data_IF_721897095819
#
_entry.id   IF_721897095819
#
_cell.length_a   1.000
_cell.length_b   1.000
_cell.length_c   1.000
_cell.angle_alpha   90.00
_cell.angle_beta   90.00
_cell.angle_gamma   90.00
#
_symmetry.space_group_name_H-M   'P 1'
#
loop_
_entity.id
_entity.type
_entity.pdbx_description
1 polymer ?
#
# COMPACT_ATOMS: atom_id res chain seq x y z
N UNK A 1 -17.96 7.84 2.30
CA UNK A 1 -16.99 7.68 1.25
C UNK A 1 -15.96 7.11 1.80
N UNK A 2 -15.36 5.71 0.40
CA UNK A 2 -14.40 5.27 1.17
C UNK A 2 -13.01 5.23 -0.03
N UNK A 3 -11.91 4.65 -0.26
CA UNK A 3 -10.80 4.36 -0.87
C UNK A 3 -10.46 2.86 -0.53
N UNK A 4 -10.43 1.62 -1.14
CA UNK A 4 -9.64 0.77 -0.86
C UNK A 4 -8.43 0.74 -2.14
N UNK A 5 -7.21 0.34 -1.02
CA UNK A 5 -6.15 0.28 -1.92
C UNK A 5 -5.93 -1.36 -1.74
N UNK A 6 -5.76 -2.19 -3.02
CA UNK A 6 -5.17 -3.47 -3.00
C UNK A 6 -3.79 -3.57 -3.01
N UNK A 7 -2.94 -3.93 -2.12
CA UNK A 7 -1.59 -4.02 -2.13
C UNK A 7 -0.98 -5.71 -2.44
N UNK A 8 -1.21 -6.16 -3.52
CA UNK A 8 -0.79 -7.40 -3.91
C UNK A 8 0.38 -7.61 -5.04
N UNK A 9 0.63 -8.33 -6.31
CA UNK A 9 1.18 -7.57 -7.14
C UNK A 9 1.56 -6.32 -7.68
N UNK A 10 0.61 -5.47 -7.83
CA UNK A 10 0.38 -4.58 -7.87
C UNK A 10 0.00 -3.62 -7.14
N UNK A 11 -0.81 -2.80 -7.30
CA UNK A 11 -1.61 -1.39 -6.76
C UNK A 11 -2.82 -1.11 -7.20
N UNK A 12 -3.80 -2.14 -7.15
CA UNK A 12 -4.96 -1.40 -7.02
C UNK A 12 -5.95 -0.88 -6.63
N UNK A 13 -6.95 -0.02 -7.12
CA UNK A 13 -8.02 0.50 -6.34
C UNK A 13 -8.95 0.87 -6.33
N UNK A 14 -9.97 1.16 -5.72
CA UNK A 14 -11.33 1.19 -5.84
C UNK A 14 -12.05 3.09 -5.21
N UNK A 15 -12.56 3.73 -5.68
CA UNK A 15 -12.70 4.83 -5.22
C UNK A 15 -14.64 4.68 -4.69
N UNK A 16 -14.95 5.26 -3.40
CA UNK A 16 -16.55 5.18 -3.17
C UNK A 16 -16.85 6.59 -2.72
N UNK A 17 -17.75 7.39 -3.78
CA UNK A 17 -17.86 9.05 -3.02
C UNK A 17 -19.48 8.74 -3.02
N UNK A 18 -19.79 9.55 -1.75
CA UNK A 18 -21.41 9.89 -1.76
C UNK A 18 -22.10 8.42 -2.08
N UNK A 19 -21.45 7.26 -1.63
CA UNK A 19 -22.51 6.07 -2.28
C UNK A 19 -22.31 5.16 -3.32
N UNK A 20 -21.39 6.08 -4.11
CA UNK A 20 -21.36 5.84 -5.75
C UNK A 20 -19.78 5.41 -6.46
N UNK A 21 -19.76 4.04 -6.93
CA UNK A 21 -18.53 4.48 -7.74
C UNK A 21 -18.12 4.92 -8.41
N UNK A 22 -17.15 5.79 -8.21
CA UNK A 22 -16.27 6.31 -9.56
C UNK A 22 -15.63 5.39 -10.53
N UNK A 23 -16.44 5.66 -11.92
CA UNK A 23 -16.21 5.27 -12.86
C UNK A 23 -15.53 5.99 -13.79
N UNK A 24 -15.42 7.05 -14.13
CA UNK A 24 -14.70 8.31 -14.88
C UNK A 24 -15.86 8.01 -16.27
N UNK A 25 -15.62 8.76 -17.33
CA UNK A 25 -15.99 8.88 -18.78
C UNK A 25 -16.16 7.29 -19.67
N UNK A 26 -15.38 6.13 -19.21
CA UNK A 26 -15.18 5.11 -20.03
C UNK A 26 -14.76 3.77 -18.69
N UNK A 27 -15.03 4.25 -17.34
CA UNK A 27 -15.62 3.22 -16.37
C UNK A 27 -13.65 2.95 -16.35
N UNK A 28 -12.51 3.84 -16.33
CA UNK A 28 -10.99 3.63 -15.92
C UNK A 28 -10.13 4.86 -15.14
N UNK A 29 -11.74 4.80 -14.44
CA UNK A 29 -11.26 5.94 -13.02
C UNK A 29 -10.48 5.24 -11.85
N UNK A 30 -9.80 5.54 -11.37
CA UNK A 30 -9.40 5.65 -9.96
C UNK A 30 -8.15 4.53 -10.00
N UNK A 31 -7.38 4.49 -11.14
CA UNK A 31 -5.87 4.29 -11.07
C UNK A 31 -4.86 5.02 -10.28
N UNK A 32 -5.13 4.78 -9.13
CA UNK A 32 -4.40 5.53 -7.79
C UNK A 32 -3.19 4.86 -7.83
N UNK A 33 -2.90 3.51 -8.16
CA UNK A 33 -1.25 2.64 -8.42
C UNK A 33 -0.36 3.69 -9.76
N UNK A 34 -0.77 4.06 -10.52
CA UNK A 34 -0.09 4.98 -11.15
C UNK A 34 0.11 6.39 -11.18
N UNK A 35 -1.00 6.94 -10.11
CA UNK A 35 0.21 8.42 -9.31
C UNK A 35 1.56 8.18 -9.18
N UNK A 36 2.23 9.53 -9.60
CA UNK A 36 3.68 9.23 -9.56
C UNK A 36 3.56 9.97 -8.08
N UNK A 37 5.14 9.02 -6.94
CA UNK A 37 5.35 9.10 -5.81
C UNK A 37 7.02 9.78 -5.74
N UNK A 38 7.49 9.07 -7.08
CA UNK A 38 9.11 9.57 -7.12
C UNK A 38 9.43 9.73 -8.37
N UNK A 39 9.68 11.63 -8.93
CA UNK A 39 9.36 11.74 -9.95
C UNK A 39 10.68 11.40 -10.75
N UNK A 40 11.23 10.69 -11.86
CA UNK A 40 12.11 9.97 -12.09
C UNK A 40 12.30 9.07 -11.67
N UNK A 41 11.76 8.15 -10.51
CA UNK A 41 12.29 6.98 -9.78
C UNK A 41 12.25 5.36 -10.79
N UNK A 42 11.51 4.47 -10.10
CA UNK A 42 11.67 3.04 -10.25
C UNK A 42 10.56 2.97 -11.50
N UNK A 43 10.81 1.64 -12.35
CA UNK A 43 10.59 2.03 -13.54
C UNK A 43 8.93 0.71 -12.97
N UNK A 44 7.44 1.11 -13.53
CA UNK A 44 6.65 0.67 -13.44
C UNK A 44 6.00 -0.17 -14.63
N UNK A 45 5.87 -1.11 -14.29
CA UNK A 45 5.09 -2.23 -15.39
C UNK A 45 4.09 -1.64 -16.49
N UNK A 46 3.65 -0.03 -16.02
CA UNK A 46 2.65 0.77 -17.24
C UNK A 46 3.49 1.30 -17.87
N UNK A 47 5.13 0.91 -18.08
CA UNK A 47 6.25 2.18 -18.92
C UNK A 47 6.47 3.22 -18.45
N UNK A 48 5.67 3.83 -17.25
CA UNK A 48 5.69 4.88 -16.65
C UNK A 48 6.89 4.65 -15.61
N UNK A 49 7.91 5.84 -14.88
CA UNK A 49 8.76 6.21 -13.61
C UNK A 49 8.24 6.59 -12.38
N UNK A 50 8.57 5.70 -11.54
CA UNK A 50 7.93 6.79 -10.07
C UNK A 50 6.68 6.40 -9.91
N UNK A 51 5.59 5.33 -10.77
CA UNK A 51 4.21 5.18 -9.61
C UNK A 51 4.46 4.61 -8.38
N UNK A 52 3.45 5.09 -7.90
CA UNK A 52 3.02 4.30 -6.35
C UNK A 52 3.03 2.83 -6.38
N UNK A 53 2.42 2.13 -7.71
CA UNK A 53 2.55 0.68 -8.09
C UNK A 53 3.94 0.29 -7.54
N UNK A 54 4.94 1.17 -8.20
CA UNK A 54 6.68 0.28 -8.05
C UNK A 54 7.05 0.54 -6.66
N UNK A 55 6.53 1.26 -6.33
CA UNK A 55 7.01 1.43 -4.80
C UNK A 55 6.13 0.67 -3.48
N UNK A 56 4.93 0.57 -3.49
CA UNK A 56 3.64 0.18 -2.40
C UNK A 56 3.15 -1.16 -2.70
N UNK A 57 3.82 -1.62 -3.89
CA UNK A 57 3.14 -2.89 -4.40
C UNK A 57 3.95 -4.26 -3.44
N UNK A 58 3.37 -5.87 -3.64
CA UNK A 58 3.95 -6.74 -2.88
C UNK A 58 5.89 -6.28 -3.79
N UNK A 59 5.12 -6.43 -5.16
CA UNK A 59 6.78 -6.72 -5.72
C UNK A 59 7.37 -5.33 -5.95
N UNK A 60 7.16 -4.07 -5.85
CA UNK A 60 8.05 -2.92 -5.13
C UNK A 60 8.70 -3.19 -3.50
N UNK A 61 7.77 -3.67 -2.62
CA UNK A 61 8.83 -4.58 -0.97
C UNK A 61 9.97 -5.39 -1.74
N UNK A 62 9.53 -6.41 -2.40
CA UNK A 62 10.56 -7.54 -2.96
C UNK A 62 11.88 -7.05 -3.29
N UNK A 63 11.16 -5.70 -4.66
CA UNK A 63 12.49 -5.48 -4.85
C UNK A 63 13.43 -4.74 -3.76
N UNK A 64 12.76 -3.63 -3.26
CA UNK A 64 13.98 -2.92 -2.04
C UNK A 64 14.16 -4.21 -1.49
N UNK A 65 13.77 -5.25 -0.79
CA UNK A 65 14.57 -5.96 -0.14
C UNK A 65 15.36 -7.05 -1.00
N UNK A 66 15.65 -7.41 -1.93
CA UNK A 66 16.34 -7.32 -2.72
C UNK A 66 17.52 -6.98 -3.16
N UNK A 67 17.34 -5.43 -3.50
CA UNK A 67 18.37 -4.46 -3.50
C UNK A 67 19.01 -4.08 -2.07
N UNK A 68 18.55 -4.40 -0.97
CA UNK A 68 19.18 -4.24 0.71
C UNK A 68 20.09 -5.22 0.53
N UNK A 69 19.71 -6.50 -0.11
CA UNK A 69 20.13 -7.93 0.81
C UNK A 69 21.61 -8.10 -0.16
N UNK A 70 21.69 -7.41 -1.61
CA UNK A 70 22.58 -7.45 -2.45
C UNK A 70 23.86 -6.71 -1.54
N UNK A 71 23.46 -5.58 -0.82
CA UNK A 71 24.20 -4.63 -0.38
C UNK A 71 25.22 -5.20 0.51
N UNK A 72 24.08 -6.07 1.92
CA UNK A 72 23.84 -6.43 3.34
C UNK A 72 23.92 -7.48 3.22
N UNK A 73 25.06 -8.84 3.18
CA UNK A 73 25.19 -10.44 3.31
C UNK A 73 25.30 -10.62 4.68
N UNK A 74 25.71 -9.69 5.48
CA UNK A 74 25.26 -10.17 6.59
C UNK A 74 23.70 -10.32 6.98
N UNK A 75 22.74 -9.60 6.69
CA UNK A 75 21.39 -9.33 7.09
C UNK A 75 20.60 -10.63 7.28
N UNK A 76 19.17 -10.81 7.74
CA UNK A 76 19.11 -11.99 8.55
C UNK A 76 17.67 -12.19 7.62
N UNK A 77 17.47 -11.24 6.63
CA UNK A 77 16.80 -11.17 5.19
C UNK A 77 17.38 -12.63 4.46
N UNK A 78 18.66 -12.91 4.36
CA UNK A 78 18.99 -13.96 3.55
C UNK A 78 18.54 -15.13 4.41
N UNK A 79 18.52 -15.45 5.49
CA UNK A 79 18.40 -17.07 6.80
C UNK A 79 16.45 -16.87 6.62
N UNK A 80 15.72 -16.02 6.82
CA UNK A 80 14.48 -15.79 6.42
C UNK A 80 13.96 -16.42 5.22
N UNK A 81 14.48 -15.55 4.51
CA UNK A 81 14.00 -16.21 2.64
C UNK A 81 14.54 -17.61 2.48
N UNK A 82 15.94 -18.23 2.88
CA UNK A 82 16.01 -19.15 2.59
C UNK A 82 15.09 -20.44 3.49
N UNK A 83 14.55 -20.19 4.96
CA UNK A 83 13.47 -21.04 5.25
C UNK A 83 12.17 -21.08 4.60
N UNK A 84 11.19 -20.54 3.78
CA UNK A 84 10.76 -20.36 2.91
C UNK A 84 10.91 -20.58 1.34
N UNK A 85 12.05 -20.44 1.34
CA UNK A 85 12.33 -20.38 -0.40
C UNK A 85 12.40 -19.06 -1.10
N UNK A 86 11.68 -18.14 -0.44
CA UNK A 86 11.58 -16.67 -1.23
C UNK A 86 11.90 -15.54 -0.40
N UNK A 87 11.84 -14.89 -0.86
CA UNK A 87 11.82 -13.29 -0.42
C UNK A 87 10.18 -12.58 -0.51
N UNK A 88 9.94 -12.59 0.22
CA UNK A 88 8.26 -12.01 0.73
C UNK A 88 7.54 -11.04 1.36
N UNK A 89 6.74 -10.61 1.59
CA UNK A 89 6.32 -9.94 2.90
C UNK A 89 6.42 -10.11 4.07
N UNK A 90 6.34 -11.63 4.29
CA UNK A 90 5.95 -12.39 5.39
C UNK A 90 7.86 -12.73 5.55
N UNK A 91 8.73 -12.74 4.82
CA UNK A 91 10.27 -13.13 4.97
C UNK A 91 10.52 -11.89 5.57
N UNK A 92 10.31 -10.70 4.96
CA UNK A 92 10.73 -9.46 5.26
C UNK A 92 10.14 -9.17 6.77
N UNK A 93 9.13 -8.83 6.88
CA UNK A 93 8.51 -9.01 8.16
C UNK A 93 9.07 -9.55 9.51
N UNK A 94 9.05 -10.91 9.10
CA UNK A 94 9.77 -11.70 10.11
C UNK A 94 11.17 -10.76 10.54
N UNK A 95 12.16 -10.82 9.66
CA UNK A 95 13.32 -10.14 9.79
C UNK A 95 13.49 -8.82 10.40
N UNK A 96 12.41 -8.04 9.94
CA UNK A 96 12.56 -6.75 10.90
C UNK A 96 12.01 -6.75 12.08
N UNK A 97 10.95 -8.29 12.59
CA UNK A 97 10.86 -8.36 13.95
C UNK A 97 12.13 -9.38 14.97
N UNK A 98 12.81 -9.35 13.66
CA UNK A 98 13.68 -10.23 14.86
C UNK A 98 15.24 -9.28 15.16
N UNK A 99 14.42 -7.91 14.65
CA UNK A 99 15.58 -6.48 14.82
C UNK A 99 17.07 -6.40 13.92
N UNK A 100 16.45 -7.24 12.93
CA UNK A 100 17.59 -7.07 11.40
C UNK A 100 17.27 -5.60 10.91
N UNK A 101 18.56 -4.40 11.24
CA UNK A 101 18.57 -3.31 10.98
C UNK A 101 18.47 -3.05 8.92
N UNK A 102 19.06 -4.19 8.16
CA UNK A 102 18.62 -4.06 6.96
C UNK A 102 17.00 -4.00 6.60
N UNK A 103 16.61 -5.01 6.96
CA UNK A 103 15.09 -5.16 6.97
C UNK A 103 14.14 -3.99 7.69
N UNK A 104 14.68 -3.50 8.86
CA UNK A 104 13.92 -2.38 9.46
C UNK A 104 13.85 -1.16 8.31
N UNK A 105 15.43 -0.94 8.08
CA UNK A 105 15.54 0.22 6.61
C UNK A 105 14.32 0.08 5.44
N UNK A 106 14.58 -1.47 5.01
CA UNK A 106 13.28 -1.70 3.79
C UNK A 106 12.05 -1.46 4.34
N UNK A 107 11.07 -1.92 5.15
CA UNK A 107 10.16 -1.86 5.90
C UNK A 107 9.58 0.10 6.24
N UNK A 108 10.76 0.28 6.30
CA UNK A 108 10.95 1.77 6.72
C UNK A 108 10.34 2.77 5.41
N UNK A 109 11.05 2.53 4.24
CA UNK A 109 11.53 2.78 3.37
C UNK A 109 9.84 2.32 1.99
N UNK A 110 9.45 1.32 2.90
CA UNK A 110 8.08 1.02 2.37
C UNK A 110 7.33 1.74 2.73
N UNK A 111 6.90 2.30 3.85
CA UNK A 111 6.08 2.87 4.93
C UNK A 111 5.94 4.39 4.29
N UNK A 112 7.11 4.54 3.76
CA UNK A 112 7.40 6.10 3.18
C UNK A 112 6.48 6.05 2.33
N UNK A 113 6.74 5.28 1.29
CA UNK A 113 5.82 5.67 -0.13
C UNK A 113 4.42 5.42 -0.15
N UNK A 114 4.74 4.45 0.77
CA UNK A 114 3.06 4.05 1.17
C UNK A 114 2.11 5.08 1.53
N UNK A 115 2.78 5.61 2.41
CA UNK A 115 2.35 6.58 3.14
C UNK A 115 2.30 8.35 2.14
N UNK A 116 2.93 8.12 1.62
CA UNK A 116 2.94 9.38 -0.03
C UNK A 116 1.72 9.20 -0.13
N UNK A 117 1.88 7.84 -1.10
CA UNK A 117 0.48 7.78 -1.64
C UNK A 117 -1.15 7.58 -0.64
N UNK A 118 -0.87 7.80 -0.16
CA UNK A 118 -2.23 7.37 0.78
C UNK A 118 -2.32 8.72 1.32
N UNK A 119 -1.28 9.84 1.60
CA UNK A 119 -1.61 11.09 1.54
C UNK A 119 -2.12 12.06 0.67
N UNK A 120 -1.79 11.57 -0.92
CA UNK A 120 -2.15 12.30 -1.74
C UNK A 120 -3.98 11.78 -2.25
N UNK A 121 -4.39 10.87 -2.22
CA UNK A 121 -5.73 10.16 -2.24
C UNK A 121 -6.67 10.59 -0.94
N UNK A 122 -5.65 10.80 0.00
CA UNK A 122 -6.97 11.68 1.26
C UNK A 122 -6.97 12.96 0.94
N UNK A 123 -6.01 13.42 0.49
CA UNK A 123 -5.45 15.27 0.17
C UNK A 123 -7.04 15.39 -1.27
N UNK A 124 -7.04 13.79 -2.16
CA UNK A 124 -7.42 14.54 -3.07
C UNK A 124 -8.80 14.17 -2.97
N UNK A 125 -9.52 12.84 -1.81
CA UNK A 125 -10.88 12.83 -1.55
C UNK A 125 -11.67 12.82 -0.42
N UNK A 126 -10.31 12.90 0.71
CA UNK A 126 -11.20 13.38 1.68
C UNK A 126 -11.76 11.92 2.13
N UNK A 127 -11.52 10.68 2.04
CA UNK A 127 -12.52 10.02 2.37
C UNK A 127 -12.79 9.57 3.84
N UNK A 128 -14.15 9.07 4.25
CA UNK A 128 -13.98 8.30 5.61
C UNK A 128 -13.00 7.42 6.28
N UNK A 129 -13.02 6.63 5.22
CA UNK A 129 -12.35 5.30 5.45
C UNK A 129 -11.04 5.24 4.06
N UNK A 130 -9.14 5.09 3.99
CA UNK A 130 -9.00 4.15 3.49
C UNK A 130 -8.83 2.84 3.60
N UNK A 131 -8.83 1.95 3.40
CA UNK A 131 -8.92 0.52 3.71
C UNK A 131 -7.81 -0.39 2.65
N UNK A 132 -7.10 -0.95 3.83
CA UNK A 132 -6.00 -1.97 2.94
C UNK A 132 -6.15 -2.94 2.35
N UNK A 133 -6.12 -3.49 1.53
CA UNK A 133 -6.15 -5.00 0.90
C UNK A 133 -5.25 -5.85 0.75
N UNK A 134 -5.12 -7.35 0.05
CA UNK A 134 -4.11 -7.72 -0.55
C UNK A 134 -3.01 -8.48 0.56
N UNK A 135 -2.01 -9.05 -0.07
CA UNK A 135 -1.37 -10.12 0.82
C UNK A 135 -0.46 -9.29 2.33
N UNK A 136 0.02 -8.11 1.87
CA UNK A 136 0.80 -7.03 2.34
C UNK A 136 -0.06 -6.36 3.62
N UNK A 137 -1.45 -6.47 3.36
CA UNK A 137 -2.30 -6.12 4.44
C UNK A 137 -2.52 -6.93 5.80
N UNK A 138 -2.19 -7.72 5.34
CA UNK A 138 -2.06 -8.78 6.27
C UNK A 138 -1.15 -8.89 7.56
N UNK A 139 -0.39 -8.16 7.46
CA UNK A 139 0.97 -7.75 9.12
C UNK A 139 -0.01 -7.04 9.40
N UNK A 140 -1.17 -6.47 9.29
CA UNK A 140 -2.04 -5.82 10.62
C UNK A 140 -1.08 -4.46 11.39
N UNK A 141 -1.29 -4.78 12.25
CA UNK A 141 -0.51 -3.08 13.13
C UNK A 141 0.87 -3.24 13.05
N UNK A 142 1.24 -4.31 12.74
CA UNK A 142 3.01 -4.07 12.42
C UNK A 142 2.99 -3.31 11.21
N UNK A 143 2.11 -3.19 10.03
CA UNK A 143 1.92 -1.84 8.95
C UNK A 143 1.18 -1.01 9.51
N UNK A 144 0.10 -0.71 10.03
CA UNK A 144 -0.71 -0.18 10.01
C UNK A 144 -0.88 0.93 10.76
N UNK A 145 0.05 0.81 12.33
CA UNK A 145 0.77 1.67 13.22
C UNK A 145 1.23 2.75 13.05
N UNK A 146 2.70 2.49 12.17
CA UNK A 146 3.51 3.32 11.50
C UNK A 146 3.20 3.52 10.63
N UNK A 147 2.32 3.55 9.36
CA UNK A 147 1.88 4.06 8.43
C UNK A 147 0.82 5.04 8.65
N UNK A 148 -0.05 4.82 9.70
CA UNK A 148 -1.00 6.01 10.06
C UNK A 148 0.07 7.32 10.83
N UNK A 149 0.70 6.53 11.46
CA UNK A 149 2.18 8.35 12.13
C UNK A 149 2.74 8.23 10.72
N UNK A 150 3.07 8.25 10.21
CA UNK A 150 3.58 8.29 8.59
C UNK A 150 2.60 9.36 7.86
N UNK A 151 1.78 8.89 7.90
CA UNK A 151 0.70 9.95 6.86
C UNK A 151 -0.22 10.72 7.83
N UNK A 152 -0.24 11.12 9.11
CA UNK A 152 -0.98 12.32 9.53
C UNK A 152 -0.24 13.31 9.11
N UNK A 153 1.33 13.40 9.06
CA UNK A 153 1.99 14.54 9.15
C UNK A 153 1.93 15.58 7.45
N UNK A 154 1.28 14.58 6.84
CA UNK A 154 1.30 14.51 5.31
C UNK A 154 0.08 15.20 4.72
N UNK A 155 -1.13 15.14 5.83
CA UNK A 155 -2.49 15.39 4.98
C UNK A 155 -2.49 17.03 5.51
N UNK A 156 -2.78 17.75 4.43
CA UNK A 156 -3.24 18.88 4.39
C UNK A 156 -4.25 19.20 5.51
N UNK A 157 -4.22 20.44 6.43
CA UNK A 157 -4.79 20.61 7.18
C UNK A 157 -5.27 19.90 8.60
N UNK A 158 -4.35 18.27 8.57
CA UNK A 158 -4.69 17.62 9.60
C UNK A 158 -4.94 17.87 11.00
N UNK A 159 -3.84 18.95 11.45
CA UNK A 159 -4.01 19.76 13.27
C UNK A 159 -5.12 20.22 13.30
N UNK A 160 -5.71 20.70 12.12
CA UNK A 160 -7.54 21.60 12.55
C UNK A 160 -8.66 21.14 12.07
N UNK A 161 -8.22 19.70 11.53
CA UNK A 161 -9.49 19.07 11.16
C UNK A 161 -10.15 18.25 12.26
N UNK A 162 -11.47 18.33 12.38
CA UNK A 162 -12.85 17.94 13.52
C UNK A 162 -12.52 16.02 13.35
N UNK A 163 -12.43 15.67 12.15
CA UNK A 163 -12.74 14.11 11.77
C UNK A 163 -11.22 14.08 10.82
N UNK A 164 -11.22 12.66 11.28
CA UNK A 164 -9.75 11.87 10.31
C UNK A 164 -10.25 11.21 9.35
N UNK A 165 -9.31 10.90 8.62
CA UNK A 165 -9.79 9.51 7.95
C UNK A 165 -9.35 9.00 8.51
N UNK A 166 -9.76 7.18 8.70
CA UNK A 166 -9.50 6.16 9.20
C UNK A 166 -8.85 5.00 7.80
N UNK A 167 -7.59 4.92 8.43
CA UNK A 167 -6.56 4.24 7.52
C UNK A 167 -6.74 2.51 8.49
N UNK A 168 -7.23 1.49 7.73
CA UNK A 168 -7.73 0.66 8.50
C UNK A 168 -7.61 -1.16 7.15
N UNK A 169 -7.51 -2.25 7.61
CA UNK A 169 -7.21 -3.51 7.03
C UNK A 169 -8.62 -3.68 6.72
N UNK A 170 -8.94 -4.30 5.62
CA UNK A 170 -9.77 -4.98 4.87
C UNK A 170 -9.95 -6.57 5.77
N UNK A 171 -11.06 -6.88 5.98
CA UNK A 171 -12.00 -7.55 7.00
C UNK A 171 -12.42 -9.15 5.81
N UNK A 172 -12.90 -8.86 5.07
CA UNK A 172 -13.61 -9.43 4.09
C UNK A 172 -12.74 -10.64 3.03
N UNK A 173 -11.42 -10.82 3.38
CA UNK A 173 -10.56 -11.46 2.40
C UNK A 173 -10.79 -11.76 1.54
N UNK A 174 -10.52 -12.90 1.26
CA UNK A 174 -10.54 -13.39 -0.15
C UNK A 174 -12.32 -12.97 -1.19
N UNK A 175 -13.41 -13.50 -0.12
CA UNK A 175 -14.63 -13.22 -0.38
C UNK A 175 -14.81 -11.42 -0.93
N UNK A 176 -14.14 -10.53 -0.49
CA UNK A 176 -14.27 -9.24 -1.01
C UNK A 176 -14.65 -9.06 -2.55
N UNK A 177 -13.81 -9.96 -3.27
CA UNK A 177 -14.38 -9.91 -4.85
C UNK A 177 -15.40 -10.56 -5.13
N UNK A 178 -16.19 -11.56 -4.67
CA UNK A 178 -17.65 -11.62 -5.18
C UNK A 178 -18.40 -10.74 -4.09
N UNK A 179 -18.36 -10.55 -3.28
CA UNK A 179 -19.37 -9.68 -2.68
C UNK A 179 -19.60 -8.19 -3.09
N UNK A 180 -18.64 -7.78 -3.53
CA UNK A 180 -17.78 -6.78 -4.44
C UNK A 180 -18.37 -6.54 -5.81
N UNK A 181 -18.70 -7.40 -6.47
CA UNK A 181 -19.59 -8.29 -7.73
C UNK A 181 -21.09 -8.47 -7.46
N UNK A 182 -21.80 -8.94 -6.58
CA UNK A 182 -22.47 -9.24 -6.42
C UNK A 182 -23.55 -7.41 -6.19
N UNK A 183 -22.73 -6.83 -5.27
CA UNK A 183 -23.24 -5.47 -5.02
C UNK A 183 -22.93 -4.22 -6.22
N UNK A 184 -22.80 -4.44 -7.19
CA UNK A 184 -22.28 -3.64 -8.73
C UNK A 184 -23.40 -3.04 -8.87
N UNK A 185 -24.59 -3.83 -8.85
CA UNK A 185 -25.55 -3.31 -9.58
C UNK A 185 -26.37 -1.95 -8.59
N UNK A 186 -26.03 -1.69 -7.65
CA UNK A 186 -26.44 -0.82 -6.39
C UNK A 186 -25.71 0.48 -6.19
N UNK A 187 -24.07 0.00 -6.67
CA UNK A 187 -23.08 1.22 -6.30
C UNK A 187 -22.75 1.84 -7.54
N UNK A 188 -23.30 1.46 -8.65
CA UNK A 188 -23.30 1.92 -10.12
C UNK A 188 -24.10 3.52 -10.21
#
# INVERSE_FOLDING_TARGET
SAVILTLGTGVGSGVVLNGKILTGCTGGAAELGHMVVEDGGALCACGRKGCFEAYASATGLIRMAKEAMAQHPESLLHATAAEVGDVNGQTIFRAKEQGDPTAVAVVERYIHYLSVGIANVINCFYPEVVALSGGIANQGEALLAPLREAVAPQVYGNQYLQTHTRILGCTLGYHAGIIGAAMLPTAL
#
